data_IF_992051595999
#
_entry.id   IF_992051595999
#
_cell.length_a   1.000
_cell.length_b   1.000
_cell.length_c   1.000
_cell.angle_alpha   90.00
_cell.angle_beta   90.00
_cell.angle_gamma   90.00
#
_symmetry.space_group_name_H-M   'P 1'
#
loop_
_entity.id
_entity.type
_entity.pdbx_description
1 polymer ?
#
# COMPACT_ATOMS: atom_id res chain seq x y z
N UNK A 1 17.36 12.60 -7.95
CA UNK A 1 16.76 11.60 -7.49
C UNK A 1 16.24 10.95 -8.30
N UNK A 2 17.00 9.76 -8.84
CA UNK A 2 16.93 8.22 -9.91
C UNK A 2 15.54 7.56 -9.43
N UNK A 3 14.17 8.08 -9.79
CA UNK A 3 13.72 6.55 -9.45
C UNK A 3 13.36 5.77 -11.07
N UNK A 4 13.96 6.00 -12.37
CA UNK A 4 13.57 5.19 -12.86
C UNK A 4 14.94 4.24 -13.32
N UNK A 5 15.57 3.83 -12.73
CA UNK A 5 17.19 2.98 -12.35
C UNK A 5 17.91 3.10 -13.76
N UNK A 6 18.21 4.35 -13.71
CA UNK A 6 19.15 4.76 -14.98
C UNK A 6 18.67 5.23 -15.96
N UNK A 7 17.32 5.13 -16.19
CA UNK A 7 16.52 5.38 -17.29
C UNK A 7 16.08 6.86 -17.52
N UNK A 8 16.52 7.15 -18.49
CA UNK A 8 15.35 8.60 -18.81
C UNK A 8 14.26 8.39 -18.48
N UNK A 9 13.19 9.29 -18.26
CA UNK A 9 11.74 9.88 -18.97
C UNK A 9 11.12 8.83 -20.18
N UNK A 10 11.86 9.59 -20.99
CA UNK A 10 11.35 9.53 -21.97
C UNK A 10 11.61 7.74 -22.88
N UNK A 11 12.74 7.34 -22.05
CA UNK A 11 12.70 5.62 -22.03
C UNK A 11 12.23 5.21 -21.74
N UNK A 12 11.52 5.40 -20.22
CA UNK A 12 10.52 4.73 -19.40
C UNK A 12 8.70 5.04 -20.49
N UNK A 13 8.29 6.45 -20.79
CA UNK A 13 7.11 6.65 -21.55
C UNK A 13 7.61 5.65 -22.68
N UNK A 14 8.50 5.56 -23.43
CA UNK A 14 8.59 4.73 -24.65
C UNK A 14 8.02 3.47 -24.67
N UNK A 15 9.02 2.63 -23.95
CA UNK A 15 8.91 1.28 -23.49
C UNK A 15 8.69 0.63 -22.59
N UNK A 16 7.85 1.27 -21.40
CA UNK A 16 7.14 0.50 -20.32
C UNK A 16 5.87 0.73 -20.23
N UNK A 17 5.71 2.60 -20.14
CA UNK A 17 4.29 3.14 -19.60
C UNK A 17 3.18 2.38 -20.24
N UNK A 18 2.41 2.15 -19.26
CA UNK A 18 1.09 1.38 -20.25
C UNK A 18 1.31 -0.04 -21.28
N UNK A 19 2.47 -0.26 -20.95
CA UNK A 19 2.77 -1.45 -22.00
C UNK A 19 3.27 -2.70 -21.43
N UNK A 20 4.08 -2.67 -20.56
CA UNK A 20 4.67 -3.88 -19.76
C UNK A 20 5.23 -3.50 -18.18
N UNK A 21 5.10 -4.54 -17.61
CA UNK A 21 5.23 -4.50 -15.85
C UNK A 21 6.76 -4.06 -15.87
N UNK A 22 7.60 -3.76 -14.85
CA UNK A 22 8.80 -2.94 -14.77
C UNK A 22 9.32 -3.23 -13.18
N UNK A 23 9.78 -3.86 -12.79
CA UNK A 23 10.91 -3.43 -11.39
C UNK A 23 12.17 -2.96 -11.85
N UNK A 24 12.11 -1.86 -10.63
CA UNK A 24 12.78 -1.42 -10.42
C UNK A 24 13.85 -1.13 -8.97
N UNK A 25 15.13 -2.14 -8.94
CA UNK A 25 15.60 -2.62 -7.69
C UNK A 25 16.21 -0.90 -7.55
N UNK A 26 15.70 -0.61 -6.05
CA UNK A 26 16.48 0.63 -5.58
C UNK A 26 16.69 1.90 -6.06
N UNK A 27 14.67 1.76 -6.55
CA UNK A 27 14.58 3.15 -7.18
C UNK A 27 14.89 4.35 -6.02
N UNK A 28 14.20 3.66 -4.91
CA UNK A 28 14.52 4.71 -3.77
C UNK A 28 15.46 4.32 -2.77
N UNK A 29 16.79 4.40 -3.13
CA UNK A 29 17.81 3.71 -2.13
C UNK A 29 18.14 4.75 -0.23
N UNK A 30 18.09 4.07 0.65
CA UNK A 30 17.58 4.10 1.86
C UNK A 30 15.95 5.03 1.77
N UNK A 31 15.11 4.07 1.44
CA UNK A 31 13.74 4.57 1.93
C UNK A 31 13.40 4.29 3.57
N UNK A 32 12.60 4.98 3.63
CA UNK A 32 12.23 4.96 4.98
C UNK A 32 10.85 5.64 4.70
N UNK A 33 9.90 4.77 5.49
CA UNK A 33 8.23 4.92 5.38
C UNK A 33 8.34 5.89 6.46
N UNK A 34 7.49 6.95 5.80
CA UNK A 34 7.36 8.43 6.05
C UNK A 34 5.93 8.04 7.40
N UNK A 35 5.10 7.37 7.52
CA UNK A 35 3.91 6.81 8.73
C UNK A 35 4.74 5.42 8.73
N UNK A 36 4.34 5.31 10.30
CA UNK A 36 4.63 4.09 10.46
C UNK A 36 2.91 3.27 11.00
N UNK A 37 2.96 2.19 11.21
CA UNK A 37 1.93 1.34 11.28
C UNK A 37 1.02 1.20 12.12
N UNK A 38 0.99 2.39 13.31
CA UNK A 38 -0.23 3.01 14.02
C UNK A 38 -0.49 3.80 13.40
N UNK A 39 0.06 5.32 13.19
CA UNK A 39 -0.27 6.15 12.63
C UNK A 39 -1.34 5.97 11.20
N UNK A 40 -1.29 4.87 10.73
CA UNK A 40 -1.50 4.53 9.31
C UNK A 40 -2.77 3.84 9.64
N UNK A 41 -3.06 3.10 10.70
CA UNK A 41 -4.30 2.19 11.30
C UNK A 41 -5.35 3.22 12.08
N UNK A 42 -4.59 4.89 12.69
CA UNK A 42 -5.25 5.75 13.28
C UNK A 42 -5.97 6.55 11.68
N UNK A 43 -5.22 6.47 10.99
CA UNK A 43 -5.91 7.64 10.08
C UNK A 43 -7.11 6.59 9.15
N UNK A 44 -7.06 4.96 9.06
CA UNK A 44 -7.79 3.86 9.24
C UNK A 44 -8.84 4.68 9.87
N UNK A 45 -9.32 5.05 10.63
CA UNK A 45 -10.38 5.28 11.58
C UNK A 45 -11.09 6.72 11.20
N UNK A 46 -10.23 7.80 10.73
CA UNK A 46 -11.35 9.10 9.97
C UNK A 46 -11.99 8.80 9.31
N UNK A 47 -13.44 9.29 9.52
CA UNK A 47 -14.91 9.27 8.66
C UNK A 47 -14.43 9.43 6.83
N UNK A 48 -13.69 10.69 6.59
CA UNK A 48 -13.25 10.78 5.76
C UNK A 48 -12.16 9.67 4.52
N UNK A 49 -11.33 9.01 5.35
CA UNK A 49 -10.61 8.45 4.52
C UNK A 49 -10.86 7.08 4.61
N UNK A 50 -11.18 6.87 3.00
CA UNK A 50 -11.16 5.32 2.57
C UNK A 50 -10.14 4.32 2.61
N UNK A 51 -10.55 3.23 3.70
CA UNK A 51 -9.95 2.13 4.22
C UNK A 51 -10.58 0.86 3.81
N UNK A 52 -9.89 -0.16 4.03
CA UNK A 52 -9.88 -1.88 4.14
C UNK A 52 -8.99 -2.30 4.83
N UNK A 53 -9.61 -3.80 5.36
CA UNK A 53 -8.97 -4.90 5.84
C UNK A 53 -9.67 -5.66 4.64
N UNK A 54 -8.18 -6.96 3.89
CA UNK A 54 -8.40 -7.98 3.55
C UNK A 54 -7.91 -8.91 4.13
N UNK A 55 -8.73 -10.09 4.72
CA UNK A 55 -8.37 -11.51 5.59
C UNK A 55 -8.53 -12.57 5.07
N UNK A 56 -7.39 -13.21 4.69
CA UNK A 56 -7.23 -14.12 3.70
C UNK A 56 -8.44 -15.44 4.36
N UNK A 57 -7.86 -15.32 5.78
CA UNK A 57 -8.63 -16.56 6.71
C UNK A 57 -9.61 -15.77 7.74
N UNK A 58 -10.88 -15.35 7.94
CA UNK A 58 -11.57 -14.98 8.95
C UNK A 58 -12.51 -16.51 9.77
N UNK A 59 -12.04 -16.65 10.35
CA UNK A 59 -12.31 -17.67 11.38
C UNK A 59 -13.28 -18.70 10.52
N UNK A 60 -12.32 -19.30 9.35
CA UNK A 60 -12.42 -20.69 8.43
C UNK A 60 -13.84 -19.97 7.14
N UNK A 61 -13.49 -18.22 6.86
CA UNK A 61 -14.14 -17.86 5.72
C UNK A 61 -12.98 -17.28 5.12
N UNK A 62 -12.96 -17.66 3.63
CA UNK A 62 -11.56 -17.17 2.68
C UNK A 62 -12.14 -15.83 2.33
N UNK A 63 -11.36 -14.98 2.21
CA UNK A 63 -10.98 -13.75 1.89
C UNK A 63 -11.92 -12.33 2.05
N UNK A 64 -12.18 -12.33 3.57
CA UNK A 64 -12.98 -11.22 3.93
C UNK A 64 -12.70 -9.85 3.62
N UNK A 65 -13.37 -9.54 3.44
CA UNK A 65 -13.12 -7.76 2.63
C UNK A 65 -14.19 -6.61 4.29
N UNK A 66 -13.30 -6.02 4.68
CA UNK A 66 -14.12 -5.30 5.82
C UNK A 66 -13.68 -3.90 5.35
N UNK A 67 -14.84 -2.44 5.17
CA UNK A 67 -14.44 -1.30 5.03
C UNK A 67 -14.56 -0.37 6.07
N UNK A 68 -14.07 0.33 6.19
CA UNK A 68 -13.64 1.35 7.09
C UNK A 68 -14.55 2.40 6.66
N UNK A 69 -14.86 3.59 7.65
CA UNK A 69 -13.68 3.83 8.94
C UNK A 69 -13.77 2.58 9.63
N UNK A 70 -12.75 2.69 10.32
CA UNK A 70 -12.76 1.39 11.60
C UNK A 70 -12.78 2.18 13.27
N UNK A 71 -13.06 1.50 14.01
CA UNK A 71 -13.01 1.64 15.09
C UNK A 71 -11.32 1.23 15.58
N UNK A 72 -11.15 1.40 16.82
CA UNK A 72 -9.48 1.42 16.85
C UNK A 72 -9.16 -0.03 17.51
N UNK A 73 -10.53 -0.33 18.59
CA UNK A 73 -11.09 -1.79 18.92
C UNK A 73 -10.76 -2.80 17.56
N UNK A 74 -11.04 -2.23 16.66
CA UNK A 74 -10.96 -4.12 15.14
C UNK A 74 -9.88 -3.81 15.02
N UNK A 75 -8.27 -3.25 15.27
CA UNK A 75 -7.22 -3.29 15.46
C UNK A 75 -6.73 -4.39 16.54
N UNK A 76 -7.61 -4.17 17.46
CA UNK A 76 -7.16 -5.55 18.55
C UNK A 76 -7.62 -6.84 18.47
N UNK A 77 -8.33 -6.87 17.82
CA UNK A 77 -9.43 -7.94 17.31
C UNK A 77 -8.44 -8.47 15.97
N UNK A 78 -7.38 -8.46 15.36
CA UNK A 78 -7.41 -8.88 14.08
C UNK A 78 -6.74 -10.48 14.39
N UNK A 79 -6.74 -10.57 13.72
CA UNK A 79 -6.25 -12.58 13.77
C UNK A 79 -4.65 -12.86 13.70
#
# INVERSE_FOLDING_TARGET
MDMLGGRSPSDFLRDYWQKKPLVIHQAFPGFTCPVDADELAGLSCEEGVESRIVIENDGGKPWQLHNGPFSEERFSLLP
#
